data_IF_335137384068
#
_entry.id   IF_335137384068
#
_cell.length_a   1.000
_cell.length_b   1.000
_cell.length_c   1.000
_cell.angle_alpha   90.00
_cell.angle_beta   90.00
_cell.angle_gamma   90.00
#
_symmetry.space_group_name_H-M   'P 1'
#
loop_
_entity.id
_entity.type
_entity.pdbx_description
1 polymer ?
#
# COMPACT_ATOMS: atom_id res chain seq x y z
N UNK A 1 -7.23 35.56 -1.43
CA UNK A 1 -6.40 34.09 -2.07
C UNK A 1 -6.02 34.13 -3.61
N UNK A 2 -4.42 33.96 -3.63
CA UNK A 2 -4.82 33.83 -5.20
C UNK A 2 -4.98 32.28 -5.54
N UNK A 3 -4.83 31.92 -6.88
CA UNK A 3 -5.31 30.47 -7.41
C UNK A 3 -3.52 30.16 -7.78
N UNK A 4 -3.19 29.16 -8.17
CA UNK A 4 -2.54 28.41 -8.28
C UNK A 4 -2.00 28.83 -9.41
N UNK A 5 -0.44 28.83 -10.27
CA UNK A 5 -0.36 29.89 -11.40
C UNK A 5 -0.53 28.73 -12.58
N UNK A 6 -1.23 29.03 -13.77
CA UNK A 6 -1.59 28.05 -14.79
C UNK A 6 -0.49 26.94 -15.30
N UNK A 7 0.53 27.47 -14.99
CA UNK A 7 1.60 26.62 -15.44
C UNK A 7 1.45 25.21 -14.69
N UNK A 8 0.83 25.15 -13.31
CA UNK A 8 0.83 23.98 -12.42
C UNK A 8 -0.38 22.98 -12.73
N UNK A 9 -1.28 23.17 -13.50
CA UNK A 9 -1.88 22.50 -14.30
C UNK A 9 -1.73 21.86 -15.85
N UNK A 10 -0.49 22.34 -16.30
CA UNK A 10 -0.48 21.69 -17.50
C UNK A 10 1.40 21.62 -18.04
N UNK A 11 1.94 21.33 -16.31
CA UNK A 11 3.19 21.66 -16.78
C UNK A 11 3.95 19.74 -16.48
N UNK A 12 4.25 18.91 -17.10
CA UNK A 12 4.96 17.73 -16.67
C UNK A 12 6.27 17.57 -15.46
N UNK A 13 6.87 18.76 -15.83
CA UNK A 13 7.74 18.83 -14.47
C UNK A 13 7.38 18.77 -13.17
N UNK A 14 6.06 19.82 -13.22
CA UNK A 14 5.90 20.18 -11.72
C UNK A 14 4.66 18.74 -11.47
N UNK A 15 4.24 18.69 -12.63
CA UNK A 15 2.99 17.24 -11.94
C UNK A 15 3.99 15.95 -11.45
N UNK A 16 5.28 15.71 -12.27
CA UNK A 16 6.02 14.73 -11.53
C UNK A 16 6.92 15.22 -10.21
N UNK A 17 6.87 16.22 -10.05
CA UNK A 17 7.29 16.91 -8.63
C UNK A 17 5.99 16.58 -7.86
N UNK A 18 5.25 16.92 -8.06
CA UNK A 18 3.58 16.16 -7.21
C UNK A 18 4.31 15.17 -6.84
N UNK A 19 3.72 14.52 -7.64
CA UNK A 19 4.04 12.75 -7.19
C UNK A 19 5.52 12.54 -6.53
N UNK A 20 6.21 12.92 -6.32
CA UNK A 20 7.56 12.80 -5.76
C UNK A 20 6.97 13.50 -4.09
N UNK A 21 6.91 14.57 -4.11
CA UNK A 21 6.54 15.59 -3.14
C UNK A 21 5.37 15.91 -2.28
N UNK A 22 3.87 15.14 -2.80
CA UNK A 22 3.10 14.95 -2.23
C UNK A 22 2.32 13.67 -2.51
N UNK A 23 2.19 13.17 -3.54
CA UNK A 23 1.46 11.94 -3.21
C UNK A 23 2.81 10.80 -2.55
N UNK A 24 3.51 10.89 -3.02
CA UNK A 24 4.34 9.63 -2.12
C UNK A 24 4.76 9.91 -0.73
N UNK A 25 4.80 10.85 -0.37
CA UNK A 25 4.89 11.47 1.19
C UNK A 25 3.06 11.36 1.79
N UNK A 26 2.12 11.46 1.05
CA UNK A 26 0.80 11.22 2.16
C UNK A 26 0.35 10.21 1.92
N UNK A 27 -0.25 9.78 3.45
CA UNK A 27 -1.22 8.81 3.45
C UNK A 27 -1.86 8.42 2.76
N UNK A 28 -2.60 7.65 1.73
CA UNK A 28 -3.43 7.27 0.63
C UNK A 28 -4.33 6.25 1.56
N UNK A 29 -5.78 6.37 1.11
CA UNK A 29 -6.79 5.72 1.50
C UNK A 29 -6.96 4.19 0.43
N UNK A 30 -6.12 3.02 1.33
CA UNK A 30 -5.79 1.63 0.09
C UNK A 30 -7.38 1.37 0.04
N UNK A 31 -7.72 0.90 1.01
CA UNK A 31 -9.11 -0.41 1.12
C UNK A 31 -10.03 -0.18 2.60
N UNK A 32 -11.09 -1.44 3.10
CA UNK A 32 -10.97 -0.99 3.91
C UNK A 32 -10.79 -2.76 4.77
N UNK A 33 -10.84 -2.68 5.67
CA UNK A 33 -10.54 -4.06 6.22
C UNK A 33 -11.23 -5.27 5.63
N UNK A 34 -12.38 -5.14 5.59
CA UNK A 34 -13.27 -6.01 5.01
C UNK A 34 -12.88 -7.14 3.66
N UNK A 35 -11.65 -6.57 3.09
CA UNK A 35 -11.39 -7.00 1.86
C UNK A 35 -10.06 -7.69 2.25
N UNK A 36 -9.84 -7.75 3.33
CA UNK A 36 -8.78 -8.81 4.29
C UNK A 36 -9.14 -9.52 5.45
N UNK A 37 -10.76 -10.45 5.18
CA UNK A 37 -11.32 -10.91 5.97
C UNK A 37 -11.69 -12.26 5.46
N UNK A 38 -12.25 -13.16 6.25
CA UNK A 38 -12.67 -14.43 5.63
C UNK A 38 -11.29 -15.56 4.76
N UNK A 39 -11.83 -15.58 3.78
CA UNK A 39 -10.71 -16.56 2.82
C UNK A 39 -9.51 -15.96 2.49
N UNK A 40 -9.55 -14.41 2.79
CA UNK A 40 -8.46 -13.64 2.50
C UNK A 40 -8.13 -13.05 3.05
N UNK A 41 -6.89 -13.22 3.09
CA UNK A 41 -6.03 -12.42 4.27
C UNK A 41 -4.61 -11.46 3.75
N UNK A 42 -4.77 -11.22 2.38
CA UNK A 42 -3.42 -11.13 1.39
C UNK A 42 -4.02 -10.36 0.23
N UNK A 43 -3.70 -8.81 0.11
CA UNK A 43 -4.36 -8.14 -1.13
C UNK A 43 -3.20 -7.58 -1.85
N UNK A 44 -2.55 -7.68 -3.03
CA UNK A 44 -2.33 -7.17 -3.77
C UNK A 44 -2.71 -5.58 -4.76
N UNK A 45 -2.11 -4.86 -4.64
CA UNK A 45 -2.43 -3.78 -5.25
C UNK A 45 -1.21 -2.81 -5.68
N UNK A 46 -1.25 -1.75 -6.73
CA UNK A 46 -0.22 -0.96 -7.26
C UNK A 46 -0.96 0.29 -6.53
N UNK A 47 0.02 1.32 -5.89
CA UNK A 47 -0.05 2.12 -4.98
C UNK A 47 -0.70 3.48 -6.24
N UNK A 48 -1.04 4.00 -6.03
CA UNK A 48 -2.00 5.63 -7.39
C UNK A 48 -1.51 4.77 -9.01
N UNK A 49 -2.55 3.35 -8.89
CA UNK A 49 -2.04 3.20 -10.34
C UNK A 49 -0.73 3.19 -11.64
N UNK A 50 -1.68 4.37 -12.30
CA UNK A 50 -0.41 4.51 -13.66
C UNK A 50 0.60 5.86 -13.28
N UNK A 51 0.31 6.30 -11.97
CA UNK A 51 0.66 7.65 -11.56
C UNK A 51 2.05 7.56 -11.04
N UNK A 52 2.21 6.09 -10.01
CA UNK A 52 3.25 5.85 -9.39
C UNK A 52 3.24 4.22 -8.76
N UNK A 53 3.62 3.36 -9.97
CA UNK A 53 3.16 1.97 -10.42
C UNK A 53 3.82 1.19 -9.26
N UNK A 54 3.56 1.49 -7.59
CA UNK A 54 4.60 0.63 -6.77
C UNK A 54 3.76 -0.70 -6.37
N UNK A 55 4.32 -2.03 -6.80
CA UNK A 55 3.64 -2.88 -6.50
C UNK A 55 3.79 -3.44 -4.96
N UNK A 56 2.69 -3.10 -4.46
CA UNK A 56 2.58 -4.06 -2.59
C UNK A 56 1.83 -4.84 -2.48
N UNK A 57 1.79 -5.35 -1.19
CA UNK A 57 1.14 -6.03 -0.72
C UNK A 57 0.66 -6.20 0.44
N UNK A 58 -1.05 -5.78 1.14
CA UNK A 58 -1.58 -5.61 2.45
C UNK A 58 -1.40 -7.32 2.96
N UNK A 59 -1.19 -7.45 3.95
CA UNK A 59 -1.65 -8.70 4.84
C UNK A 59 -2.06 -8.32 5.96
N UNK A 60 -3.53 -9.15 5.87
CA UNK A 60 -3.66 -8.91 7.37
C UNK A 60 -3.27 -10.80 8.40
N UNK A 61 -2.32 -10.45 9.17
CA UNK A 61 -2.35 -11.12 10.30
C UNK A 61 -2.76 -11.11 11.26
N UNK A 62 -3.96 -11.86 11.90
CA UNK A 62 -4.75 -11.57 13.17
C UNK A 62 -4.97 -10.13 13.43
N UNK A 63 -5.75 -9.44 12.88
CA UNK A 63 -5.77 -8.14 13.15
C UNK A 63 -4.81 -7.30 12.76
N UNK A 64 -3.10 -7.98 12.60
CA UNK A 64 -2.58 -6.83 12.66
C UNK A 64 -2.22 -6.86 11.00
N UNK A 65 -2.62 -5.62 10.30
CA UNK A 65 -2.38 -5.66 8.87
C UNK A 65 -1.09 -4.89 8.32
N UNK A 66 0.10 -5.34 8.14
CA UNK A 66 0.92 -4.93 7.36
C UNK A 66 1.13 -4.64 6.16
N UNK A 67 1.44 -3.28 5.51
CA UNK A 67 1.98 -3.73 3.97
C UNK A 67 3.61 -3.87 3.68
N UNK A 68 3.73 -4.53 2.58
CA UNK A 68 4.93 -5.02 2.24
C UNK A 68 5.01 -4.55 0.55
N UNK A 69 6.31 -4.43 0.37
CA UNK A 69 6.58 -4.83 -1.24
C UNK A 69 6.11 -6.29 -1.50
N UNK A 70 5.91 -5.95 -2.92
CA UNK A 70 5.33 -7.10 -3.67
C UNK A 70 6.62 -7.79 -4.70
N UNK A 71 7.44 -7.06 -4.56
CA UNK A 71 8.32 -7.62 -5.15
C UNK A 71 9.76 -8.22 -4.40
N UNK A 72 9.77 -9.47 -5.11
CA UNK A 72 11.27 -10.80 -4.42
C UNK A 72 12.14 -10.03 -4.79
N UNK A 73 13.11 -9.87 -3.84
CA UNK A 73 14.41 -9.37 -3.17
C UNK A 73 15.57 -10.07 -3.87
N UNK A 74 15.12 -11.22 -4.52
CA UNK A 74 15.98 -11.74 -5.25
C UNK A 74 16.20 -11.53 -6.89
N UNK A 75 15.32 -11.51 -7.44
CA UNK A 75 15.27 -11.17 -9.20
C UNK A 75 14.13 -10.60 -9.36
N UNK A 76 13.38 -9.44 -8.60
CA UNK A 76 12.37 -8.76 -8.97
C UNK A 76 10.98 -9.40 -8.91
N UNK A 77 10.74 -10.75 -8.98
CA UNK A 77 9.47 -11.29 -9.36
C UNK A 77 8.46 -10.52 -8.51
N UNK A 78 7.06 -10.26 -9.06
CA UNK A 78 5.54 -10.34 -8.30
C UNK A 78 5.43 -11.47 -7.40
N UNK A 79 5.44 -11.37 -6.11
CA UNK A 79 5.36 -12.60 -5.37
C UNK A 79 2.98 -12.78 -5.43
N UNK A 80 2.45 -11.85 -5.42
CA UNK A 80 1.02 -12.27 -5.04
C UNK A 80 0.57 -11.27 -6.19
N UNK A 81 -0.46 -12.10 -7.12
CA UNK A 81 -0.75 -11.41 -8.34
C UNK A 81 -2.56 -11.41 -8.06
N UNK A 82 -3.06 -11.89 -7.13
CA UNK A 82 -4.68 -12.09 -6.53
C UNK A 82 -4.63 -11.87 -5.29
N UNK A 83 -6.04 -11.51 -4.33
CA UNK A 83 -5.92 -11.53 -3.42
C UNK A 83 -6.22 -13.16 -2.66
N UNK A 84 -5.52 -13.04 -1.99
CA UNK A 84 -5.39 -14.97 -1.46
C UNK A 84 -4.98 -15.10 0.16
N UNK A 85 -5.51 -16.34 0.15
CA UNK A 85 -5.06 -17.06 1.64
C UNK A 85 -3.69 -17.15 2.14
N UNK A 86 -2.50 -16.68 2.74
CA UNK A 86 -1.83 -16.78 3.12
C UNK A 86 -1.48 -17.83 4.30
N UNK A 87 -1.57 -18.80 4.45
CA UNK A 87 -1.52 -19.69 5.95
C UNK A 87 -0.17 -19.74 6.29
N UNK A 88 1.03 -19.93 6.01
CA UNK A 88 2.21 -20.04 6.65
C UNK A 88 3.25 -18.66 5.44
N UNK A 89 4.05 -19.20 4.62
CA UNK A 89 5.17 -18.25 4.14
C UNK A 89 4.30 -17.12 2.75
N UNK A 90 4.68 -16.23 2.46
CA UNK A 90 4.95 -15.29 1.20
C UNK A 90 5.80 -16.37 0.17
N UNK A 91 5.83 -17.32 -0.73
CA UNK A 91 6.64 -18.15 -1.51
C UNK A 91 6.80 -17.49 -2.88
N UNK A 92 7.89 -17.42 -3.45
CA UNK A 92 7.93 -16.46 -5.07
C UNK A 92 8.01 -17.55 -5.77
N UNK A 93 6.98 -18.01 -6.99
CA UNK A 93 7.23 -18.40 -7.54
C UNK A 93 8.02 -18.67 -8.41
N UNK A 94 9.05 -17.61 -8.08
CA UNK A 94 10.41 -18.12 -9.61
C UNK A 94 11.36 -19.24 -8.85
N UNK A 95 11.75 -18.64 -7.74
CA UNK A 95 12.88 -19.30 -7.04
C UNK A 95 12.47 -20.20 -6.09
N UNK A 96 11.40 -19.93 -5.62
CA UNK A 96 11.24 -20.69 -4.69
C UNK A 96 11.57 -19.95 -2.88
N UNK A 97 12.07 -18.62 -3.23
CA UNK A 97 12.40 -17.96 -2.01
C UNK A 97 11.19 -17.46 -1.23
N UNK A 98 11.36 -17.63 0.34
CA UNK A 98 10.36 -17.78 1.28
C UNK A 98 10.55 -16.65 2.38
N UNK A 99 9.16 -15.76 2.24
CA UNK A 99 8.88 -14.85 3.49
C UNK A 99 7.74 -15.39 4.37
N UNK A 100 8.30 -14.67 5.65
CA UNK A 100 6.88 -14.91 6.50
C UNK A 100 6.08 -13.58 5.76
N UNK A 101 4.91 -13.49 6.84
CA UNK A 101 3.74 -12.61 6.87
C UNK A 101 4.09 -11.14 7.50
N UNK A 102 5.32 -11.01 7.70
CA UNK A 102 5.85 -9.37 8.38
C UNK A 102 7.39 -9.64 7.04
N UNK A 103 7.11 -10.53 6.21
CA UNK A 103 8.43 -9.46 5.39
C UNK A 103 9.54 -10.37 5.47
N UNK A 104 10.09 -10.90 6.81
CA UNK A 104 11.11 -11.47 7.36
C UNK A 104 11.44 -12.67 6.36
N UNK A 105 12.54 -12.76 5.44
CA UNK A 105 13.40 -14.09 5.27
C UNK A 105 13.17 -15.33 5.66
N UNK A 106 12.70 -16.28 5.42
CA UNK A 106 13.19 -17.62 5.90
C UNK A 106 13.65 -18.69 4.76
N UNK A 107 13.08 -18.90 4.04
CA UNK A 107 14.39 -19.64 3.29
C UNK A 107 14.21 -19.51 1.97
N UNK A 108 15.31 -19.89 1.04
CA UNK A 108 15.59 -19.93 -0.23
C UNK A 108 16.58 -21.18 -0.78
N UNK A 109 15.95 -22.62 -1.63
CA UNK A 109 16.78 -23.61 -2.18
C UNK A 109 18.18 -22.98 -2.57
N UNK A 110 19.14 -23.85 -2.57
CA UNK A 110 20.51 -23.72 -2.97
C UNK A 110 20.89 -22.52 -2.07
N UNK A 111 20.91 -22.29 -1.16
CA UNK A 111 21.37 -21.10 -0.32
C UNK A 111 22.87 -21.58 0.26
N UNK A 112 23.02 -22.83 0.61
CA UNK A 112 23.57 -23.71 1.61
C UNK A 112 25.13 -22.56 0.96
N UNK A 113 25.88 -22.29 1.93
CA UNK A 113 27.51 -21.92 1.77
C UNK A 113 27.66 -20.65 1.15
N UNK A 114 26.45 -19.45 0.89
CA UNK A 114 26.23 -18.22 0.53
C UNK A 114 27.08 -17.24 1.63
N UNK A 115 28.02 -17.19 1.02
CA UNK A 115 28.59 -15.58 2.03
C UNK A 115 27.84 -14.67 2.20
N UNK A 116 27.89 -14.45 3.30
CA UNK A 116 26.70 -12.65 3.82
C UNK A 116 25.19 -13.10 3.57
N UNK A 117 24.83 -14.55 3.62
CA UNK A 117 23.62 -14.56 3.08
C UNK A 117 22.69 -15.41 4.26
N UNK A 118 21.58 -15.02 4.91
CA UNK A 118 20.99 -13.72 4.56
C UNK A 118 21.56 -12.95 5.41
N UNK A 119 21.26 -11.37 4.75
CA UNK A 119 21.17 -10.00 5.29
C UNK A 119 19.84 -9.75 5.40
N UNK A 120 19.99 -8.18 5.93
CA UNK A 120 18.40 -7.68 6.29
C UNK A 120 18.43 -7.39 4.98
N UNK A 121 18.91 -6.93 4.07
CA UNK A 121 18.34 -7.26 2.68
C UNK A 121 17.65 -7.83 1.92
N UNK A 122 17.33 -9.51 2.32
CA UNK A 122 16.91 -10.25 1.67
C UNK A 122 14.66 -10.44 2.51
N UNK A 123 14.95 -9.54 3.16
CA UNK A 123 13.53 -9.06 3.92
C UNK A 123 13.46 -8.44 2.58
N UNK A 124 11.45 -8.50 2.87
CA UNK A 124 11.04 -7.29 2.28
C UNK A 124 10.81 -6.01 2.53
N UNK A 125 10.57 -5.09 2.23
CA UNK A 125 10.66 -3.65 2.27
C UNK A 125 9.23 -3.43 3.06
N UNK A 126 8.99 -3.10 4.32
CA UNK A 126 7.80 -2.58 5.05
C UNK A 126 7.87 -1.20 4.39
N UNK A 127 6.32 -1.30 4.53
CA UNK A 127 5.53 0.17 3.84
C UNK A 127 5.00 0.75 5.00
N UNK A 128 5.14 1.94 5.58
CA UNK A 128 4.56 2.40 6.02
C UNK A 128 2.75 2.33 6.20
N UNK A 129 2.32 1.86 7.45
CA UNK A 129 0.53 1.47 7.32
C UNK A 129 0.02 1.72 8.40
N UNK A 130 -1.09 2.19 8.58
CA UNK A 130 -1.90 3.42 9.37
C UNK A 130 -3.74 2.59 8.99
N UNK A 131 -3.96 2.56 10.32
CA UNK A 131 -5.52 2.43 9.84
C UNK A 131 -6.66 3.22 10.90
N UNK A 132 -7.50 3.62 10.79
CA UNK A 132 -8.49 4.46 11.29
C UNK A 132 -9.63 3.92 10.78
N UNK A 133 -10.50 4.06 12.01
CA UNK A 133 -11.77 2.97 11.80
C UNK A 133 -11.41 1.54 10.95
N UNK A 134 -12.65 1.42 9.84
CA UNK A 134 -12.45 0.27 8.96
C UNK A 134 -11.42 0.55 8.21
N UNK A 135 -10.73 2.11 7.89
CA UNK A 135 -10.15 2.02 6.63
C UNK A 135 -8.60 1.92 6.72
N UNK A 136 -7.84 1.64 5.87
CA UNK A 136 -6.63 1.01 5.61
C UNK A 136 -5.65 2.10 4.77
N UNK A 137 -5.13 2.55 5.34
CA UNK A 137 -4.29 3.78 4.65
C UNK A 137 -2.28 3.49 4.87
N UNK A 138 -1.95 3.68 3.40
CA UNK A 138 -0.33 3.49 3.26
C UNK A 138 0.47 4.97 2.82
N UNK A 139 1.61 5.39 3.05
CA UNK A 139 2.28 6.13 2.42
C UNK A 139 3.29 5.16 2.20
N UNK A 140 4.54 5.96 1.03
CA UNK A 140 5.78 5.30 0.52
C UNK A 140 7.04 6.22 1.70
N UNK A 141 6.67 7.41 2.28
CA UNK A 141 7.69 8.36 2.59
C UNK A 141 6.81 9.32 3.24
N UNK A 142 5.81 8.88 4.29
CA UNK A 142 5.41 10.11 5.39
C UNK A 142 5.63 10.65 5.95
N UNK A 143 5.42 12.28 4.78
CA UNK A 143 5.87 13.44 5.97
C UNK A 143 4.63 14.00 6.48
N UNK A 144 3.94 13.73 6.92
CA UNK A 144 3.08 14.03 8.50
C UNK A 144 2.70 12.74 9.03
N UNK A 145 3.05 12.32 10.23
CA UNK A 145 2.27 11.26 11.52
C UNK A 145 1.16 11.39 11.38
N UNK A 146 0.77 9.95 11.24
CA UNK A 146 -0.40 9.72 10.91
C UNK A 146 -1.86 10.27 12.09
N UNK A 147 -1.40 10.48 12.99
CA UNK A 147 -2.30 10.51 14.21
C UNK A 147 -2.48 12.40 14.07
N UNK A 148 -1.58 12.82 13.69
CA UNK A 148 -1.93 14.49 13.33
C UNK A 148 -3.26 14.27 11.85
N UNK A 149 -2.77 13.84 10.94
CA UNK A 149 -3.34 13.69 9.72
C UNK A 149 -5.08 13.49 10.59
N UNK A 150 -4.48 12.05 10.85
CA UNK A 150 -6.50 12.00 11.24
C UNK A 150 -7.22 12.53 12.25
N UNK A 151 -6.31 13.07 13.25
CA UNK A 151 -7.19 13.74 14.44
C UNK A 151 -7.65 14.92 13.59
N UNK A 152 -7.62 15.48 12.53
CA UNK A 152 -8.55 16.85 11.55
C UNK A 152 -10.01 16.11 11.13
N UNK A 153 -9.54 14.89 10.55
CA UNK A 153 -10.65 14.02 10.37
C UNK A 153 -11.80 14.02 11.34
N UNK A 154 -11.22 13.19 12.00
CA UNK A 154 -12.05 12.61 13.14
C UNK A 154 -12.97 13.65 14.27
N UNK A 155 -12.14 14.58 14.07
CA UNK A 155 -12.52 15.69 15.39
C UNK A 155 -14.19 16.69 14.00
N UNK A 156 -13.79 16.35 12.53
CA UNK A 156 -15.30 16.57 11.89
C UNK A 156 -15.85 15.99 11.57
N UNK A 157 -15.61 14.12 11.61
CA UNK A 157 -16.63 13.34 11.54
C UNK A 157 -16.38 12.31 11.98
N UNK A 158 -15.62 11.68 13.03
CA UNK A 158 -15.53 11.12 13.41
C UNK A 158 -17.19 10.93 15.18
N UNK A 159 -18.11 11.78 14.70
CA UNK A 159 -19.35 12.03 15.61
C UNK A 159 -20.13 10.39 14.67
N UNK A 160 -19.96 10.61 13.45
CA UNK A 160 -20.42 9.22 12.60
C UNK A 160 -20.19 8.18 13.13
N UNK A 161 -21.28 6.99 13.07
CA UNK A 161 -20.77 5.53 13.35
C UNK A 161 -20.17 4.94 11.87
N UNK A 162 -19.07 5.12 11.77
CA UNK A 162 -18.17 5.09 10.63
C UNK A 162 -18.04 3.43 10.27
N UNK A 163 -17.65 2.88 11.57
CA UNK A 163 -17.25 1.27 11.56
C UNK A 163 -18.61 0.64 11.22
N UNK A 164 -19.91 1.52 11.51
CA UNK A 164 -21.07 0.63 10.95
C UNK A 164 -21.36 0.85 9.24
N UNK A 165 -20.43 1.68 8.42
CA UNK A 165 -20.70 1.70 7.13
C UNK A 165 -20.33 0.69 6.62
N UNK A 166 -20.56 0.29 4.98
CA UNK A 166 -20.82 -1.02 4.24
C UNK A 166 -20.17 -0.28 2.59
N UNK A 167 -19.90 -1.35 2.39
CA UNK A 167 -19.23 -0.60 1.27
C UNK A 167 -20.20 -1.29 0.83
N UNK A 168 -20.95 -0.24 -0.45
CA UNK A 168 -21.70 -0.52 -1.59
C UNK A 168 -21.68 -0.65 -2.94
N UNK A 169 -21.15 -1.65 -3.63
CA UNK A 169 -20.56 -1.89 -5.21
C UNK A 169 -21.48 -1.36 -5.91
N UNK A 170 -23.15 -2.04 -5.52
CA UNK A 170 -23.95 -1.44 -6.59
C UNK A 170 -24.46 0.18 -6.45
N UNK A 171 -23.65 0.59 -5.83
CA UNK A 171 -24.29 2.41 -5.80
C UNK A 171 -23.07 3.15 -5.73
N UNK A 172 -21.72 2.74 -6.03
CA UNK A 172 -20.40 2.78 -6.76
C UNK A 172 -20.80 2.94 -8.04
N UNK A 173 -19.90 4.37 -8.59
CA UNK A 173 -19.95 4.84 -9.88
C UNK A 173 -18.39 5.27 -9.81
N UNK A 174 -17.87 5.18 -10.81
CA UNK A 174 -16.61 5.79 -11.83
C UNK A 174 -16.75 6.89 -12.17
N UNK A 175 -15.81 8.09 -12.18
CA UNK A 175 -15.70 9.15 -13.37
C UNK A 175 -14.88 9.10 -13.73
N UNK A 176 -14.52 9.03 -15.54
CA UNK A 176 -13.13 9.58 -15.44
C UNK A 176 -12.82 10.74 -16.11
N UNK A 177 -12.35 12.10 -15.47
CA UNK A 177 -11.88 13.10 -16.13
C UNK A 177 -10.93 13.51 -17.16
N UNK A 178 -10.66 14.04 -17.94
CA UNK A 178 -9.83 14.94 -18.49
C UNK A 178 -8.85 16.40 -17.82
N UNK A 179 -8.74 15.88 -16.15
CA UNK A 179 -8.23 17.17 -15.88
C UNK A 179 -6.48 17.09 -14.67
N UNK A 180 -6.53 18.08 -15.00
CA UNK A 180 -5.41 18.09 -13.62
C UNK A 180 -5.84 17.89 -12.20
N UNK A 181 -5.35 16.78 -11.34
CA UNK A 181 -5.82 16.49 -9.85
C UNK A 181 -6.25 17.59 -9.02
N UNK A 182 -5.56 18.54 -9.22
CA UNK A 182 -5.91 19.94 -8.33
C UNK A 182 -6.96 20.81 -8.91
N UNK A 183 -7.76 20.19 -9.87
CA UNK A 183 -8.90 20.90 -10.32
C UNK A 183 -10.18 20.21 -9.58
#
# INVERSE_FOLDING_TARGET
>A
ANTLEGKFYTNDKIFNSTIEKIFAKNWQIITHDEKLKGNKNALPFQFLGDVLPEPLLLINNNNNITCLSNVCTHRGNILINEPCYIKNNITCGYHGKQFDKCGVFKFMPKSEGMKEFPSENDNLVRIPTARWKQFIFVSLLPAIDFNELIKEIDDRVGWMPIEKFKYRKDLSKEYYVNANWAL
#
